data_IF_815513513629
#
_entry.id   IF_815513513629
#
_cell.length_a   1.000
_cell.length_b   1.000
_cell.length_c   1.000
_cell.angle_alpha   90.00
_cell.angle_beta   90.00
_cell.angle_gamma   90.00
#
_symmetry.space_group_name_H-M   'P 1'
#
loop_
_entity.id
_entity.type
_entity.pdbx_description
1 polymer ?
#
# COMPACT_ATOMS: atom_id res chain seq x y z
N UNK A 1 11.93 -97.04 32.21
CA UNK A 1 12.28 -96.04 32.76
C UNK A 1 13.06 -94.92 32.45
N UNK A 2 12.98 -93.59 32.75
CA UNK A 2 13.52 -92.54 32.49
C UNK A 2 13.38 -91.53 32.19
N UNK A 3 12.80 -90.22 32.53
CA UNK A 3 11.92 -89.06 32.07
C UNK A 3 12.80 -88.69 31.43
N UNK A 4 12.22 -87.87 30.16
CA UNK A 4 12.61 -86.26 29.34
C UNK A 4 11.91 -85.35 29.60
N UNK A 5 12.40 -84.60 30.62
CA UNK A 5 12.00 -83.02 31.19
C UNK A 5 11.74 -82.25 29.68
N UNK A 6 10.59 -81.68 30.13
CA UNK A 6 10.53 -80.29 29.12
C UNK A 6 11.08 -79.30 28.99
N UNK A 7 12.27 -78.87 28.42
CA UNK A 7 12.55 -77.41 29.01
C UNK A 7 11.38 -76.36 28.20
N UNK A 8 10.93 -75.56 28.71
CA UNK A 8 10.06 -74.08 28.35
C UNK A 8 10.86 -73.31 28.07
N UNK A 9 10.77 -72.51 27.20
CA UNK A 9 11.92 -71.49 26.15
C UNK A 9 10.97 -69.86 26.97
N UNK A 10 11.59 -69.04 27.65
CA UNK A 10 11.16 -67.92 28.16
C UNK A 10 10.70 -67.37 26.64
N UNK A 11 8.95 -66.57 26.57
CA UNK A 11 8.89 -65.12 26.09
C UNK A 11 9.49 -64.08 26.35
N UNK A 12 10.50 -63.33 25.49
CA UNK A 12 10.99 -62.04 25.33
C UNK A 12 9.95 -61.25 25.43
N UNK A 13 9.40 -60.28 26.77
CA UNK A 13 8.24 -59.53 26.54
C UNK A 13 9.14 -58.10 26.62
N UNK A 14 8.33 -57.47 24.92
CA UNK A 14 9.35 -56.41 24.53
C UNK A 14 8.77 -55.06 25.49
N UNK A 15 9.28 -54.29 26.13
CA UNK A 15 9.42 -53.28 26.79
C UNK A 15 8.38 -52.27 26.15
N UNK A 16 7.60 -51.84 26.71
CA UNK A 16 6.22 -50.63 26.71
C UNK A 16 6.80 -49.43 26.32
N UNK A 17 8.73 -49.07 26.81
CA UNK A 17 9.12 -47.95 27.25
C UNK A 17 9.57 -47.51 25.58
N UNK A 18 9.82 -48.53 24.45
CA UNK A 18 9.68 -48.04 23.12
C UNK A 18 8.76 -46.91 22.47
N UNK A 19 7.17 -47.30 22.80
CA UNK A 19 6.35 -46.75 22.82
C UNK A 19 6.15 -45.25 22.90
N UNK A 20 6.61 -45.08 24.30
CA UNK A 20 6.28 -43.78 24.71
C UNK A 20 7.09 -42.36 23.64
N UNK A 21 8.39 -42.48 23.58
CA UNK A 21 9.41 -41.82 22.70
C UNK A 21 9.11 -42.29 21.01
N UNK A 22 8.27 -42.80 20.29
CA UNK A 22 7.32 -42.71 19.47
C UNK A 22 6.85 -41.46 19.63
N UNK A 23 5.71 -41.47 20.56
CA UNK A 23 4.64 -40.61 20.54
C UNK A 23 5.32 -39.17 20.89
N UNK A 24 6.00 -39.07 22.48
CA UNK A 24 7.04 -37.93 22.23
C UNK A 24 7.76 -36.61 21.06
N UNK A 25 8.28 -37.76 19.90
CA UNK A 25 8.93 -36.92 18.71
C UNK A 25 8.30 -36.57 17.62
N UNK A 26 6.54 -37.02 18.06
CA UNK A 26 5.64 -36.49 17.07
C UNK A 26 5.02 -35.12 17.64
N UNK A 27 4.65 -35.04 18.46
CA UNK A 27 4.26 -34.18 19.63
C UNK A 27 5.59 -32.59 19.27
N UNK A 28 6.62 -32.86 19.19
CA UNK A 28 7.78 -31.84 19.40
C UNK A 28 7.24 -31.24 17.98
N UNK A 29 7.03 -32.29 16.74
CA UNK A 29 7.08 -31.41 15.25
C UNK A 29 5.97 -30.56 14.75
N UNK A 30 5.40 -30.67 15.25
CA UNK A 30 3.74 -30.15 15.38
C UNK A 30 3.87 -28.65 15.98
N UNK A 31 4.53 -27.77 16.57
CA UNK A 31 5.20 -26.33 16.71
C UNK A 31 5.94 -25.75 15.44
N UNK A 32 6.22 -25.81 14.61
CA UNK A 32 6.40 -24.88 13.67
C UNK A 32 5.23 -24.03 13.67
N UNK A 33 5.49 -23.04 13.86
CA UNK A 33 4.32 -21.96 14.20
C UNK A 33 4.38 -21.39 12.75
N UNK A 34 3.11 -21.37 11.80
CA UNK A 34 3.63 -20.58 10.88
C UNK A 34 3.51 -18.81 11.50
N UNK A 35 4.66 -18.74 11.79
CA UNK A 35 4.91 -17.21 11.81
C UNK A 35 4.26 -16.77 10.30
N UNK A 36 3.07 -15.86 10.64
CA UNK A 36 2.23 -15.12 9.75
C UNK A 36 3.49 -13.79 9.01
N UNK A 37 3.88 -13.92 8.31
CA UNK A 37 4.44 -12.81 8.04
C UNK A 37 4.64 -11.61 8.06
N UNK A 38 4.73 -10.57 8.66
CA UNK A 38 4.00 -9.18 8.87
C UNK A 38 4.22 -9.10 7.81
N UNK A 39 2.93 -8.21 7.09
CA UNK A 39 2.53 -7.59 6.25
C UNK A 39 3.63 -6.50 5.88
N UNK A 40 4.46 -6.30 4.61
CA UNK A 40 4.87 -5.13 4.78
C UNK A 40 4.83 -4.79 3.45
N UNK A 41 4.94 -3.18 3.79
CA UNK A 41 4.67 -2.52 2.37
C UNK A 41 5.87 -2.79 0.90
N UNK A 42 5.55 -2.88 -0.09
CA UNK A 42 6.65 -3.09 -1.45
C UNK A 42 6.02 -1.82 -2.26
N UNK A 43 6.88 -0.81 -2.53
CA UNK A 43 6.30 0.29 -3.78
C UNK A 43 6.30 -0.69 -5.01
N UNK A 44 4.96 -0.20 -5.53
CA UNK A 44 4.77 -1.05 -6.90
C UNK A 44 6.42 -0.67 -7.91
N UNK A 45 6.43 -1.44 -8.70
CA UNK A 45 7.42 -1.32 -9.85
C UNK A 45 6.35 -0.17 -10.83
N UNK A 46 7.12 0.90 -11.17
CA UNK A 46 6.86 1.69 -11.85
C UNK A 46 7.00 1.65 -13.73
N UNK A 47 5.89 1.13 -14.11
CA UNK A 47 6.04 1.40 -16.04
C UNK A 47 6.29 2.74 -16.99
N UNK A 48 6.55 2.53 -18.08
CA UNK A 48 6.31 4.05 -18.46
C UNK A 48 5.05 4.88 -18.17
N UNK A 49 5.35 6.13 -18.23
CA UNK A 49 3.60 6.62 -17.84
C UNK A 49 2.54 6.62 -18.90
N UNK A 50 2.68 6.15 -19.81
CA UNK A 50 1.73 5.76 -21.35
C UNK A 50 1.34 4.50 -21.23
N UNK A 51 1.87 3.62 -20.33
CA UNK A 51 1.57 2.18 -20.36
C UNK A 51 0.22 2.17 -19.00
N UNK A 52 -0.55 2.97 -18.64
CA UNK A 52 -1.47 3.28 -18.09
C UNK A 52 -2.51 4.21 -18.61
N UNK A 53 -3.84 3.29 -18.22
CA UNK A 53 -4.66 4.00 -19.11
C UNK A 53 -4.98 5.43 -18.58
N UNK A 54 -4.72 5.81 -17.44
CA UNK A 54 -5.51 7.61 -17.22
C UNK A 54 -3.79 8.07 -16.87
N UNK A 55 -3.58 8.42 -18.52
CA UNK A 55 -2.14 9.44 -18.55
C UNK A 55 -2.59 10.33 -19.65
N UNK A 56 -1.72 11.61 -19.43
CA UNK A 56 -1.90 12.56 -20.35
C UNK A 56 0.05 12.67 -21.24
N UNK A 57 -0.12 13.01 -22.19
CA UNK A 57 1.30 12.64 -23.05
C UNK A 57 1.56 13.98 -23.95
N UNK A 58 2.60 14.70 -23.78
CA UNK A 58 2.87 15.87 -24.24
C UNK A 58 3.75 15.72 -24.80
N UNK A 59 3.82 15.29 -26.39
CA UNK A 59 4.93 14.91 -27.47
C UNK A 59 5.63 15.78 -27.69
N UNK A 60 5.31 16.79 -27.55
CA UNK A 60 6.64 18.00 -28.09
C UNK A 60 7.89 18.60 -26.76
N UNK A 61 6.66 18.48 -25.70
CA UNK A 61 8.12 18.19 -24.48
C UNK A 61 8.29 17.03 -23.84
N UNK A 62 7.98 16.07 -24.59
CA UNK A 62 8.42 14.49 -24.42
C UNK A 62 8.46 14.07 -23.13
N UNK A 63 7.60 14.47 -22.23
CA UNK A 63 6.72 13.89 -21.11
C UNK A 63 5.59 13.90 -20.88
N UNK A 64 5.40 12.43 -20.02
CA UNK A 64 4.46 11.78 -20.10
C UNK A 64 4.23 11.69 -18.59
N UNK A 65 2.80 12.07 -18.14
CA UNK A 65 2.37 11.87 -16.92
C UNK A 65 1.38 10.84 -16.61
N UNK A 66 1.15 9.97 -15.27
CA UNK A 66 -0.11 9.26 -15.54
C UNK A 66 -0.43 9.18 -13.81
N UNK A 67 -1.77 8.89 -13.80
CA UNK A 67 -1.92 8.36 -12.58
C UNK A 67 -3.21 7.49 -11.76
N UNK A 68 -2.36 6.42 -11.04
CA UNK A 68 -2.79 4.93 -10.79
C UNK A 68 -4.17 5.00 -9.55
N UNK A 69 -5.10 5.26 -9.24
CA UNK A 69 -5.71 5.02 -7.64
C UNK A 69 -5.84 3.86 -7.41
N UNK A 70 -5.49 3.60 -5.94
CA UNK A 70 -5.44 2.68 -5.17
C UNK A 70 -6.66 3.35 -4.33
N UNK A 71 -7.75 2.93 -5.00
CA UNK A 71 -9.09 3.42 -4.07
C UNK A 71 -9.62 1.88 -3.84
N UNK A 72 -9.62 1.16 -5.02
CA UNK A 72 -10.06 -0.84 -4.42
C UNK A 72 -9.47 -1.44 -3.64
N UNK A 73 -10.10 -2.05 -2.57
CA UNK A 73 -9.34 -3.13 -1.93
C UNK A 73 -7.85 -4.00 -1.87
N UNK A 74 -8.42 -4.75 -3.23
CA UNK A 74 -7.26 -5.40 -3.98
C UNK A 74 -6.01 -4.78 -4.24
N UNK A 75 -6.11 -3.44 -4.40
CA UNK A 75 -4.95 -2.59 -4.63
C UNK A 75 -4.33 -2.20 -3.98
N UNK A 76 -5.05 -1.65 -2.56
CA UNK A 76 -4.94 -0.70 -1.68
C UNK A 76 -4.57 -2.40 -1.07
N UNK A 77 -4.31 -3.68 -0.57
CA UNK A 77 -3.84 -4.21 -0.13
C UNK A 77 -2.48 -4.08 -0.30
N UNK A 78 -1.34 -3.72 -1.01
CA UNK A 78 -0.04 -3.43 -0.77
C UNK A 78 0.30 -2.56 0.65
N UNK A 79 -0.72 -1.77 1.20
CA UNK A 79 0.06 -1.29 1.93
C UNK A 79 -0.56 -1.64 2.98
N UNK A 80 0.03 -1.73 4.37
CA UNK A 80 -0.41 -2.21 6.14
C UNK A 80 -0.89 -1.51 6.76
N UNK A 81 -1.33 0.41 6.20
CA UNK A 81 -2.46 0.89 6.69
C UNK A 81 -3.93 1.10 5.43
N UNK A 82 -5.03 0.43 6.09
CA UNK A 82 -6.07 1.16 5.69
C UNK A 82 -6.30 2.47 5.40
N UNK A 83 -5.47 3.55 4.21
CA UNK A 83 -5.60 4.45 4.16
C UNK A 83 -7.36 5.09 4.32
N UNK A 84 -8.16 4.53 3.35
CA UNK A 84 -9.46 4.74 2.91
C UNK A 84 -10.79 4.70 4.32
N UNK A 85 -10.17 4.00 5.55
CA UNK A 85 -11.08 4.44 6.78
C UNK A 85 -9.99 5.39 7.69
N UNK A 86 -8.70 6.50 6.89
CA UNK A 86 -8.75 7.36 7.21
C UNK A 86 -8.88 9.00 6.35
N UNK A 87 -9.79 8.39 5.63
CA UNK A 87 -10.44 9.59 4.41
C UNK A 87 -9.44 9.81 3.58
N UNK A 88 -8.01 8.72 3.06
CA UNK A 88 -7.59 8.68 2.04
C UNK A 88 -7.40 8.30 0.89
N UNK A 89 -7.30 8.19 -0.28
CA UNK A 89 -7.21 7.78 -1.30
C UNK A 89 -5.80 7.58 -1.69
N UNK A 90 -4.61 7.02 -1.72
CA UNK A 90 -3.40 6.54 -2.25
C UNK A 90 -3.19 6.86 -3.86
N UNK A 91 -3.20 7.75 -4.22
CA UNK A 91 -2.36 8.03 -6.18
C UNK A 91 -1.50 7.68 -6.70
N UNK A 92 -1.30 6.34 -7.39
CA UNK A 92 0.48 6.05 -7.46
C UNK A 92 0.34 7.01 -9.08
N UNK A 93 1.37 8.08 -8.75
CA UNK A 93 1.79 8.62 -9.22
C UNK A 93 2.94 8.71 -10.44
N UNK A 94 3.13 8.61 -11.63
CA UNK A 94 4.24 8.11 -12.66
C UNK A 94 4.25 9.66 -13.12
N UNK A 95 5.57 9.69 -13.56
CA UNK A 95 6.32 10.66 -14.98
C UNK A 95 7.21 10.39 -15.23
N UNK A 96 6.72 10.34 -16.68
CA UNK A 96 7.98 9.80 -17.66
C UNK A 96 8.93 10.67 -18.47
N UNK A 97 10.30 10.85 -18.60
CA UNK A 97 10.82 11.94 -19.51
C UNK A 97 11.61 11.32 -20.46
N UNK A 98 10.92 11.21 -22.02
CA UNK A 98 11.25 10.92 -23.26
C UNK A 98 12.37 11.70 -23.80
N UNK A 99 12.63 12.74 -23.23
CA UNK A 99 13.76 13.84 -23.02
C UNK A 99 14.92 13.71 -23.31
N UNK A 100 16.09 14.55 -24.27
CA UNK A 100 17.10 14.05 -23.58
C UNK A 100 18.29 15.08 -22.69
N UNK A 101 16.63 15.88 -21.66
CA UNK A 101 17.48 16.63 -21.05
C UNK A 101 16.86 16.06 -19.92
N UNK A 102 17.11 16.68 -18.99
CA UNK A 102 16.26 16.49 -17.21
C UNK A 102 15.10 17.10 -17.45
N UNK A 103 13.91 16.62 -16.68
CA UNK A 103 12.72 17.69 -16.73
C UNK A 103 13.03 18.29 -14.98
N UNK A 104 12.64 19.50 -14.11
CA UNK A 104 12.34 19.90 -13.00
C UNK A 104 11.10 19.58 -12.69
N UNK A 105 11.08 19.03 -11.09
CA UNK A 105 9.65 18.91 -10.80
C UNK A 105 9.41 20.11 -9.48
N UNK A 106 10.78 20.53 -9.07
CA UNK A 106 11.06 22.04 -8.04
C UNK A 106 9.89 22.95 -8.33
N UNK A 107 8.62 22.73 -7.58
CA UNK A 107 7.81 24.18 -7.36
C UNK A 107 6.51 23.39 -8.17
N UNK A 108 6.47 22.10 -8.43
CA UNK A 108 5.10 21.11 -9.41
C UNK A 108 4.09 21.18 -8.16
N UNK A 109 2.76 21.39 -8.60
CA UNK A 109 1.58 21.15 -8.37
C UNK A 109 0.75 19.80 -8.63
N UNK A 110 0.32 19.30 -8.58
CA UNK A 110 -0.63 18.32 -8.37
C UNK A 110 -1.53 18.77 -7.35
N UNK A 111 -2.86 18.14 -8.11
CA UNK A 111 -4.65 18.80 -7.52
C UNK A 111 -5.17 18.13 -8.12
N UNK A 112 -6.08 17.49 -7.30
CA UNK A 112 -7.17 16.44 -7.69
C UNK A 112 -8.65 17.61 -8.06
N UNK A 113 -9.12 17.83 -8.64
CA UNK A 113 -10.29 18.52 -8.96
C UNK A 113 -11.50 17.70 -9.41
N UNK A 114 -12.67 17.39 -7.62
CA UNK A 114 -13.77 17.04 -8.04
C UNK A 114 -14.99 17.89 -8.64
N UNK A 115 -15.84 16.52 -8.70
CA UNK A 115 -17.23 17.04 -9.90
C UNK A 115 -17.44 18.27 -9.30
N UNK A 116 -17.23 18.41 -8.19
CA UNK A 116 -18.23 19.59 -7.08
C UNK A 116 -17.04 20.70 -7.05
N UNK A 117 -16.09 20.72 -8.47
CA UNK A 117 -15.25 21.95 -8.51
C UNK A 117 -14.25 22.15 -7.07
N UNK A 118 -14.28 21.09 -6.17
CA UNK A 118 -13.02 21.18 -4.72
C UNK A 118 -11.89 20.83 -5.15
N UNK A 119 -10.53 21.93 -5.03
CA UNK A 119 -9.52 21.21 -5.24
C UNK A 119 -8.92 20.61 -3.83
N UNK A 120 -8.90 19.28 -4.45
CA UNK A 120 -7.27 18.93 -3.16
C UNK A 120 -6.69 18.22 -3.80
N UNK A 121 -5.64 18.43 -2.49
CA UNK A 121 -4.05 19.20 -2.85
C UNK A 121 -3.53 17.58 -1.82
N UNK A 122 -2.45 17.14 -2.30
CA UNK A 122 -1.94 16.05 -1.71
C UNK A 122 -1.46 16.04 -0.38
N UNK A 123 -1.73 15.91 0.52
CA UNK A 123 -1.37 15.95 2.05
C UNK A 123 -0.04 15.28 1.95
N UNK A 124 0.67 16.36 3.74
CA UNK A 124 1.88 16.23 3.31
C UNK A 124 2.18 15.05 4.55
N UNK A 125 3.30 14.17 4.96
CA UNK A 125 3.55 13.45 5.57
C UNK A 125 2.94 13.66 6.77
N UNK A 126 3.54 14.81 7.57
CA UNK A 126 2.92 15.08 8.89
C UNK A 126 1.71 15.41 8.77
N UNK A 127 0.48 15.33 7.76
CA UNK A 127 -0.95 15.57 7.67
C UNK A 127 -1.13 14.06 8.50
N UNK A 128 -0.58 13.60 7.38
CA UNK A 128 -1.36 12.06 7.21
C UNK A 128 -0.76 11.07 8.74
N UNK A 129 0.82 11.23 8.91
CA UNK A 129 1.23 11.18 10.67
C UNK A 129 0.35 11.95 11.49
N UNK A 130 -0.18 12.40 11.64
CA UNK A 130 -1.47 13.72 12.36
C UNK A 130 -2.82 12.58 12.28
N UNK A 131 -2.91 12.68 10.89
CA UNK A 131 -4.73 12.10 10.63
C UNK A 131 -4.64 10.12 11.68
N UNK A 132 -3.30 9.99 11.27
CA UNK A 132 -3.40 8.46 11.22
C UNK A 132 -3.20 8.22 12.90
N UNK A 133 -2.36 9.53 13.95
CA UNK A 133 -2.50 8.89 15.16
C UNK A 133 -3.58 9.98 15.99
N UNK A 134 -4.36 10.22 15.25
CA UNK A 134 -5.47 10.36 15.82
C UNK A 134 -6.76 10.12 15.09
N UNK A 135 -7.69 8.72 15.05
CA UNK A 135 -8.12 8.37 13.96
C UNK A 135 -9.37 9.84 14.65
N UNK A 136 -10.18 10.21 13.67
CA UNK A 136 -11.50 11.28 14.11
C UNK A 136 -12.45 10.25 14.98
N UNK A 137 -13.02 10.61 16.08
CA UNK A 137 -14.19 9.60 16.72
C UNK A 137 -15.47 9.68 15.63
N UNK A 138 -15.43 9.47 14.73
CA UNK A 138 -16.79 9.06 13.58
C UNK A 138 -16.87 7.22 13.45
N UNK A 139 -16.09 6.73 14.13
CA UNK A 139 -16.24 5.43 13.77
C UNK A 139 -17.59 5.02 15.20
N UNK A 140 -18.53 5.15 14.56
CA UNK A 140 -19.91 4.93 15.35
C UNK A 140 -19.44 3.01 15.72
N UNK A 141 -18.97 3.23 16.86
CA UNK A 141 -18.58 2.21 18.10
C UNK A 141 -20.25 2.21 18.47
N UNK A 142 -20.46 0.84 18.16
CA UNK A 142 -21.79 0.63 19.17
C UNK A 142 -21.03 0.14 20.29
N UNK A 143 -21.25 1.41 21.14
CA UNK A 143 -21.12 1.36 22.78
C UNK A 143 -22.15 0.80 23.59
N UNK A 144 -22.06 -0.56 23.73
CA UNK A 144 -22.48 -1.41 24.48
C UNK A 144 -22.27 -0.89 25.89
N UNK A 145 -22.81 -0.13 26.69
CA UNK A 145 -23.28 0.29 28.08
C UNK A 145 -21.97 -0.23 29.53
N UNK A 146 -20.81 -1.09 28.96
CA UNK A 146 -20.25 -1.75 29.85
C UNK A 146 -19.13 -0.44 30.38
N UNK A 147 -18.91 -0.46 31.49
CA UNK A 147 -17.76 0.45 31.77
C UNK A 147 -16.26 -0.76 31.86
N UNK A 148 -15.91 -0.95 30.68
CA UNK A 148 -14.49 -1.45 30.37
C UNK A 148 -13.07 -0.30 30.79
N UNK A 149 -12.65 -0.29 31.07
CA UNK A 149 -11.58 0.19 31.53
C UNK A 149 -10.71 0.77 30.50
N UNK A 150 -10.83 2.47 29.94
CA UNK A 150 -10.14 2.44 28.97
C UNK A 150 -8.65 2.08 28.65
N UNK A 151 -8.70 1.85 27.88
CA UNK A 151 -6.60 1.84 27.96
C UNK A 151 -6.41 2.40 26.69
N UNK A 152 -5.86 3.49 27.76
CA UNK A 152 -5.18 4.68 26.98
C UNK A 152 -4.21 4.25 26.20
N UNK A 153 -4.50 4.31 24.46
CA UNK A 153 -3.76 3.99 23.51
C UNK A 153 -3.26 5.33 23.51
N UNK A 154 -1.82 5.42 23.81
CA UNK A 154 -0.82 6.44 23.53
C UNK A 154 -0.61 6.59 22.55
N UNK A 155 -1.44 7.67 21.82
CA UNK A 155 -1.38 7.69 20.40
C UNK A 155 -0.24 8.19 19.34
N UNK A 156 0.77 7.24 19.10
CA UNK A 156 1.64 7.11 18.27
C UNK A 156 1.32 6.34 16.81
N UNK A 157 1.68 6.50 15.66
CA UNK A 157 1.45 6.04 14.55
C UNK A 157 3.08 5.09 14.62
N UNK A 158 2.98 4.00 14.58
CA UNK A 158 3.86 3.17 14.45
C UNK A 158 5.26 3.11 13.37
N UNK A 159 6.07 2.86 14.06
CA UNK A 159 7.76 3.26 13.40
C UNK A 159 7.26 1.93 11.79
N UNK A 160 6.79 1.56 12.24
CA UNK A 160 6.24 0.83 10.70
C UNK A 160 5.50 1.49 9.77
N UNK A 161 4.61 1.83 10.14
CA UNK A 161 3.55 2.97 9.28
C UNK A 161 4.54 4.25 8.60
N UNK A 162 5.24 4.85 10.06
CA UNK A 162 6.05 5.69 9.58
C UNK A 162 6.59 5.45 8.10
N UNK A 163 7.50 4.63 8.30
CA UNK A 163 8.83 4.08 7.17
C UNK A 163 7.59 3.92 5.68
N UNK A 164 6.48 3.16 5.91
CA UNK A 164 5.36 2.80 4.71
C UNK A 164 5.19 4.35 3.81
N UNK A 165 5.23 5.09 5.21
CA UNK A 165 4.59 6.53 4.04
C UNK A 165 5.82 7.25 3.76
N UNK A 166 7.35 6.96 4.56
CA UNK A 166 7.99 7.95 3.68
C UNK A 166 8.43 7.23 2.53
N UNK A 167 9.02 5.60 2.46
CA UNK A 167 8.11 5.09 1.51
C UNK A 167 7.81 5.11 0.17
N UNK A 168 6.57 5.56 0.52
CA UNK A 168 5.42 5.56 -0.61
C UNK A 168 5.60 6.76 -0.81
N UNK A 169 5.43 7.45 0.00
CA UNK A 169 5.24 9.06 -0.77
C UNK A 169 6.50 9.37 -1.86
N UNK A 170 5.73 10.37 -3.00
CA UNK A 170 6.15 11.14 -4.27
C UNK A 170 7.79 12.12 -3.55
N UNK A 171 8.95 11.85 -3.81
CA UNK A 171 9.67 12.33 -3.56
C UNK A 171 11.24 12.94 -4.60
N UNK A 172 10.70 12.86 -5.70
CA UNK A 172 11.60 13.13 -6.82
C UNK A 172 11.17 14.47 -7.08
N UNK A 173 12.46 15.39 -6.89
CA UNK A 173 12.82 16.69 -7.48
C UNK A 173 12.59 16.77 -9.24
N UNK A 174 13.45 16.03 -9.89
CA UNK A 174 13.73 16.05 -11.29
C UNK A 174 13.40 14.83 -11.77
N UNK A 175 13.21 14.59 -13.05
CA UNK A 175 12.94 13.52 -13.93
C UNK A 175 14.27 13.61 -15.15
N UNK A 176 15.30 12.38 -14.34
CA UNK A 176 16.19 12.45 -15.70
C UNK A 176 16.45 11.94 -17.16
N UNK A 177 17.03 12.62 -17.85
CA UNK A 177 16.12 11.98 -19.64
C UNK A 177 16.45 10.12 -19.59
N UNK A 178 14.99 10.06 -20.31
CA UNK A 178 15.07 8.81 -20.59
C UNK A 178 14.54 8.01 -19.14
N UNK A 179 14.04 8.54 -18.14
CA UNK A 179 13.95 7.51 -17.10
C UNK A 179 12.47 7.74 -16.31
N UNK A 180 12.21 7.02 -15.55
CA UNK A 180 10.33 7.03 -15.00
C UNK A 180 11.23 7.54 -13.30
N UNK A 181 9.91 8.67 -12.70
CA UNK A 181 10.12 8.67 -11.53
C UNK A 181 8.70 8.22 -11.04
N UNK A 182 8.39 7.46 -10.10
CA UNK A 182 7.09 7.13 -9.24
C UNK A 182 6.84 7.46 -7.89
N UNK A 183 5.48 7.60 -7.32
CA UNK A 183 5.81 7.79 -6.05
C UNK A 183 4.48 7.54 -5.60
N UNK A 184 3.58 7.75 -4.39
CA UNK A 184 2.28 8.02 -3.98
C UNK A 184 1.83 9.52 -3.80
N UNK A 185 1.07 9.81 -3.82
CA UNK A 185 0.31 11.62 -3.32
C UNK A 185 -1.20 10.54 -2.89
N UNK A 186 -0.75 11.00 -1.66
CA UNK A 186 -2.17 11.25 -0.75
C UNK A 186 -3.20 12.59 -0.56
N UNK A 187 -4.29 11.73 -1.26
CA UNK A 187 -5.52 13.16 -0.93
C UNK A 187 -6.62 12.55 -0.11
N UNK A 188 -6.85 13.73 0.55
CA UNK A 188 -8.12 13.70 1.80
C UNK A 188 -9.02 14.06 1.11
N UNK A 189 -9.86 12.81 1.01
CA UNK A 189 -11.30 12.79 0.58
C UNK A 189 -12.49 12.67 1.69
N UNK A 190 -12.14 13.30 3.24
CA UNK A 190 -13.29 12.75 3.78
C UNK A 190 -14.60 13.32 3.67
N UNK A 191 -15.74 12.62 3.58
CA UNK A 191 -17.21 13.37 3.46
C UNK A 191 -17.53 13.79 2.07
N UNK A 192 -16.38 12.99 0.56
CA UNK A 192 -16.68 13.51 -0.64
C UNK A 192 -17.09 11.83 -1.01
N UNK A 193 -18.16 11.87 -1.48
CA UNK A 193 -19.02 10.78 -2.15
C UNK A 193 -18.15 9.93 -3.51
N UNK A 194 -17.83 9.15 -3.76
CA UNK A 194 -17.47 8.80 -5.30
C UNK A 194 -16.27 9.75 -5.84
N UNK A 195 -14.85 9.96 -5.02
CA UNK A 195 -14.23 11.23 -5.29
C UNK A 195 -13.46 11.36 -6.60
N UNK A 196 -13.49 10.30 -6.83
CA UNK A 196 -13.18 10.20 -8.71
C UNK A 196 -14.12 10.42 -9.88
N UNK A 197 -15.38 10.29 -9.43
CA UNK A 197 -16.62 10.26 -10.45
C UNK A 197 -16.32 11.77 -11.06
N UNK A 198 -15.93 12.18 -12.51
CA UNK A 198 -16.28 13.04 -12.59
C UNK A 198 -14.99 14.09 -12.42
N UNK A 199 -14.17 13.38 -11.51
CA UNK A 199 -13.43 14.26 -11.55
C UNK A 199 -11.70 14.06 -12.35
N UNK A 200 -10.76 15.51 -12.17
CA UNK A 200 -9.45 15.51 -13.11
C UNK A 200 -8.24 15.87 -12.27
N UNK A 201 -7.47 15.11 -12.46
CA UNK A 201 -6.21 15.35 -11.98
C UNK A 201 -5.56 16.55 -13.12
N UNK A 202 -5.26 17.40 -12.36
CA UNK A 202 -4.25 18.45 -12.89
C UNK A 202 -2.73 18.50 -12.25
N UNK A 203 -1.39 18.51 -12.96
CA UNK A 203 -0.43 18.86 -12.89
C UNK A 203 0.06 19.70 -13.57
N UNK A 204 0.76 21.01 -12.82
CA UNK A 204 1.32 22.19 -13.03
C UNK A 204 2.78 22.54 -12.35
N UNK A 205 3.67 23.49 -12.86
CA UNK A 205 4.92 23.85 -12.36
C UNK A 205 6.03 22.90 -12.78
N UNK A 206 6.10 21.93 -13.36
CA UNK A 206 6.68 21.26 -13.85
C UNK A 206 7.57 22.03 -15.19
N UNK A 207 9.17 22.04 -15.24
CA UNK A 207 10.41 22.88 -15.62
C UNK A 207 10.90 21.97 -16.73
N UNK A 208 11.36 22.39 -17.86
CA UNK A 208 12.44 21.96 -18.84
C UNK A 208 13.81 22.35 -18.33
N UNK A 209 14.74 21.78 -18.82
CA UNK A 209 15.79 22.29 -18.27
C UNK A 209 16.23 23.61 -17.89
N UNK A 210 15.91 24.43 -19.01
CA UNK A 210 16.43 26.13 -18.95
C UNK A 210 15.51 26.54 -17.94
N UNK A 211 14.70 26.24 -17.50
CA UNK A 211 13.69 26.93 -16.30
C UNK A 211 11.94 27.40 -16.93
N UNK A 212 12.04 26.91 -18.13
CA UNK A 212 10.66 27.41 -18.75
C UNK A 212 9.87 26.34 -18.43
N UNK A 213 8.28 26.43 -17.86
CA UNK A 213 7.20 26.13 -17.30
C UNK A 213 7.04 25.34 -18.45
N UNK A 214 6.65 23.61 -18.53
CA UNK A 214 5.87 22.79 -19.52
C UNK A 214 4.56 23.34 -19.76
N UNK A 215 3.74 22.86 -20.40
CA UNK A 215 2.05 22.93 -20.71
C UNK A 215 1.57 21.82 -19.12
N UNK A 216 0.49 22.46 -18.67
CA UNK A 216 -0.22 21.84 -17.97
C UNK A 216 -0.56 20.36 -18.38
N UNK A 217 -0.89 19.19 -17.16
CA UNK A 217 -0.77 18.07 -17.54
C UNK A 217 -2.37 17.86 -16.80
N UNK A 218 -3.67 17.61 -18.12
CA UNK A 218 -4.68 16.89 -17.34
C UNK A 218 -5.06 15.79 -17.45
N UNK A 219 -5.54 15.40 -16.28
CA UNK A 219 -6.08 13.58 -16.82
C UNK A 219 -7.66 13.36 -16.15
N UNK A 220 -8.78 13.60 -17.06
CA UNK A 220 -9.83 13.00 -16.66
C UNK A 220 -9.79 11.32 -15.79
N UNK A 221 -10.52 11.64 -14.70
CA UNK A 221 -10.72 10.43 -14.22
C UNK A 221 -11.59 9.04 -14.54
N UNK A 222 -12.27 9.51 -15.61
CA UNK A 222 -12.76 8.46 -16.81
C UNK A 222 -11.99 8.01 -17.66
N UNK A 223 -10.87 7.92 -18.02
CA UNK A 223 -10.02 7.39 -17.91
C UNK A 223 -9.17 5.87 -17.38
N UNK A 224 -9.36 6.24 -15.90
CA UNK A 224 -9.09 5.36 -14.85
C UNK A 224 -10.38 4.72 -14.64
N UNK A 225 -11.47 4.93 -14.36
CA UNK A 225 -12.77 4.61 -13.95
C UNK A 225 -13.54 3.59 -15.44
N UNK A 226 -13.28 3.96 -16.68
CA UNK A 226 -13.17 3.09 -17.87
C UNK A 226 -12.48 1.46 -17.87
N UNK A 227 -11.28 1.81 -17.38
CA UNK A 227 -10.48 0.56 -17.62
C UNK A 227 -10.24 -0.53 -16.35
N UNK A 228 -10.92 0.09 -15.32
CA UNK A 228 -11.32 -0.80 -13.77
C UNK A 228 -12.72 -1.59 -14.46
N UNK A 229 -13.75 -0.94 -14.68
CA UNK A 229 -14.60 -1.74 -15.61
C UNK A 229 -14.49 -2.94 -16.23
N UNK A 230 -13.77 -3.01 -16.75
CA UNK A 230 -13.21 -4.04 -18.26
C UNK A 230 -12.63 -5.35 -17.32
N UNK A 231 -12.25 -5.51 -16.14
CA UNK A 231 -11.72 -6.51 -15.83
C UNK A 231 -12.98 -7.15 -14.56
#
# INVERSE_FOLDING_TARGET
MQNAGLLESPRASIPTVRRFVVVSAFLVLGCVGAFAAAKEFIMPTARHARAYPAHDDHPLEKVVVSIDPYDVEDKAAIFTVNYRNYGYIPVFFVITNDGDEPVSLVGMKAQLNTKDRSKLYPSSTDDLLRRLSHPSRNDHVNTLPIPLPKKEVKGGVSRKTWDEIEQAQFAAKAVEPHSTASGFLFFDVTDISYPLAGASFYLTGVHDAKGNDLMYFEIPMEKYLSASEVK
#
